data_IF_280382248528
#
_entry.id   IF_280382248528
#
_cell.length_a   1.000
_cell.length_b   1.000
_cell.length_c   1.000
_cell.angle_alpha   90.00
_cell.angle_beta   90.00
_cell.angle_gamma   90.00
#
_symmetry.space_group_name_H-M   'P 1'
#
loop_
_entity.id
_entity.type
_entity.pdbx_description
1 polymer ?
#
# COMPACT_ATOMS: atom_id res chain seq x y z
N UNK A 1 -36.09 14.69 21.27
CA UNK A 1 -34.87 14.73 21.03
C UNK A 1 -34.42 14.31 19.73
N UNK A 2 -32.94 14.77 19.52
CA UNK A 2 -32.52 14.73 17.89
C UNK A 2 -32.46 13.48 17.57
N UNK A 3 -32.90 12.42 18.80
CA UNK A 3 -33.22 10.98 18.19
C UNK A 3 -34.00 10.83 17.27
N UNK A 4 -35.35 11.59 18.41
CA UNK A 4 -36.85 11.40 17.17
C UNK A 4 -36.57 11.87 15.88
N UNK A 5 -35.88 13.46 15.36
CA UNK A 5 -35.42 13.65 14.35
C UNK A 5 -34.81 12.68 13.30
N UNK A 6 -33.80 11.93 13.86
CA UNK A 6 -33.05 10.84 13.03
C UNK A 6 -34.07 9.62 12.77
N UNK A 7 -34.77 9.12 13.34
CA UNK A 7 -35.84 8.30 13.30
C UNK A 7 -36.94 8.73 12.54
N UNK A 8 -37.35 10.25 12.54
CA UNK A 8 -38.35 10.49 10.87
C UNK A 8 -37.82 10.27 10.08
N UNK A 9 -36.43 10.59 9.91
CA UNK A 9 -35.58 11.37 8.50
C UNK A 9 -35.14 9.38 8.13
N UNK A 10 -35.32 8.78 8.88
CA UNK A 10 -34.77 6.91 8.54
C UNK A 10 -35.94 6.89 8.19
N UNK A 11 -37.36 6.95 8.27
CA UNK A 11 -38.74 6.84 7.80
C UNK A 11 -39.10 7.39 6.58
N UNK A 12 -38.77 8.62 6.33
CA UNK A 12 -38.71 9.50 4.90
C UNK A 12 -38.09 9.16 3.84
N UNK A 13 -36.75 9.17 4.50
CA UNK A 13 -35.13 9.26 3.41
C UNK A 13 -34.45 7.51 3.32
N UNK A 14 -35.32 6.86 4.31
CA UNK A 14 -34.75 5.12 4.11
C UNK A 14 -33.21 5.46 4.61
N UNK A 15 -32.98 6.01 5.20
CA UNK A 15 -31.33 6.05 5.51
C UNK A 15 -31.33 5.80 6.98
N UNK A 16 -30.55 4.62 7.71
CA UNK A 16 -30.39 4.21 8.64
C UNK A 16 -29.87 5.43 9.84
N UNK A 17 -30.31 5.37 10.85
CA UNK A 17 -30.60 6.28 11.84
C UNK A 17 -28.74 6.45 12.24
N UNK A 18 -28.46 5.03 12.58
CA UNK A 18 -26.74 4.99 12.72
C UNK A 18 -25.58 5.94 11.70
N UNK A 19 -26.12 5.45 10.68
CA UNK A 19 -25.16 6.27 9.41
C UNK A 19 -25.14 7.80 9.68
N UNK A 20 -26.44 8.60 9.75
CA UNK A 20 -26.91 9.51 9.69
C UNK A 20 -26.18 10.23 10.56
N UNK A 21 -25.76 11.79 10.58
CA UNK A 21 -25.02 12.77 10.84
C UNK A 21 -25.75 13.93 10.66
N UNK A 22 -25.92 14.62 11.41
CA UNK A 22 -27.30 15.96 11.49
C UNK A 22 -25.81 16.87 11.97
N UNK A 23 -26.13 17.84 11.50
CA UNK A 23 -25.38 19.02 11.16
C UNK A 23 -26.90 20.62 11.06
N UNK A 24 -26.29 21.23 12.58
CA UNK A 24 -26.91 22.65 12.35
C UNK A 24 -25.64 23.75 12.65
N UNK A 25 -25.51 24.57 11.62
CA UNK A 25 -24.49 25.94 11.80
C UNK A 25 -23.03 25.04 11.28
N UNK A 26 -23.06 23.93 10.80
CA UNK A 26 -21.79 23.32 11.16
C UNK A 26 -21.32 22.73 12.09
N UNK A 27 -21.77 22.46 12.96
CA UNK A 27 -21.97 21.85 14.71
C UNK A 27 -22.50 20.57 14.80
N UNK A 28 -22.01 19.68 15.08
CA UNK A 28 -23.26 18.43 14.67
C UNK A 28 -23.79 18.01 15.80
N UNK A 29 -24.60 17.86 15.94
CA UNK A 29 -26.55 17.31 16.89
C UNK A 29 -25.66 15.91 17.71
N UNK A 30 -26.03 16.17 18.75
CA UNK A 30 -25.71 14.70 19.67
C UNK A 30 -27.20 14.00 20.10
N UNK A 31 -27.55 12.83 19.93
CA UNK A 31 -28.75 12.14 19.86
C UNK A 31 -29.12 12.65 21.28
N UNK A 32 -28.22 12.82 22.50
CA UNK A 32 -28.86 12.83 23.72
C UNK A 32 -29.60 14.88 24.16
N UNK A 33 -29.45 15.56 22.90
CA UNK A 33 -29.62 16.83 22.85
C UNK A 33 -31.20 17.20 22.79
N UNK A 34 -32.11 18.16 23.12
CA UNK A 34 -33.15 18.34 23.58
C UNK A 34 -33.51 19.30 22.10
N UNK A 35 -34.25 19.26 21.18
CA UNK A 35 -34.34 19.63 19.86
C UNK A 35 -35.07 21.53 20.13
N UNK A 36 -35.56 21.80 20.99
CA UNK A 36 -35.71 23.47 21.57
C UNK A 36 -34.21 23.60 21.85
N UNK A 37 -33.05 23.47 22.49
CA UNK A 37 -31.58 23.92 22.89
C UNK A 37 -30.57 24.37 21.50
N UNK A 38 -30.81 23.50 20.62
CA UNK A 38 -30.36 23.44 19.10
C UNK A 38 -31.04 23.69 18.33
N UNK A 39 -32.29 24.06 17.67
CA UNK A 39 -32.74 24.20 17.03
C UNK A 39 -33.70 25.49 17.14
N UNK A 40 -33.90 26.67 16.26
CA UNK A 40 -35.48 27.33 16.21
C UNK A 40 -36.38 26.71 15.03
N UNK A 41 -37.39 27.25 15.15
CA UNK A 41 -38.60 27.19 14.09
C UNK A 41 -37.78 27.73 12.69
N UNK A 42 -37.99 26.87 12.02
CA UNK A 42 -37.49 27.18 10.52
C UNK A 42 -36.25 26.90 10.22
N UNK A 43 -35.09 26.30 10.93
CA UNK A 43 -34.42 26.25 10.99
C UNK A 43 -34.01 25.06 10.21
N UNK A 44 -32.78 25.10 9.15
CA UNK A 44 -32.76 23.92 8.47
C UNK A 44 -31.41 23.05 8.53
N UNK A 45 -31.41 22.15 8.51
CA UNK A 45 -30.41 21.12 8.98
C UNK A 45 -30.05 19.77 8.07
N UNK A 46 -29.14 19.85 8.13
CA UNK A 46 -27.89 19.33 7.46
C UNK A 46 -27.83 17.79 7.65
N UNK A 47 -28.32 17.07 6.64
CA UNK A 47 -28.14 15.17 6.82
C UNK A 47 -26.73 14.40 5.85
N UNK A 48 -25.72 14.18 6.75
CA UNK A 48 -24.78 13.58 5.98
C UNK A 48 -24.61 12.66 6.61
N UNK A 49 -24.38 11.15 5.36
CA UNK A 49 -23.92 9.74 5.59
C UNK A 49 -22.53 9.45 5.51
N UNK A 50 -21.87 8.78 6.23
CA UNK A 50 -20.34 7.94 5.96
C UNK A 50 -20.67 7.78 4.29
N UNK A 51 -19.89 8.19 3.72
CA UNK A 51 -19.61 7.43 2.25
C UNK A 51 -18.41 5.85 2.40
N UNK A 52 -18.94 5.13 3.03
CA UNK A 52 -18.38 3.35 2.86
C UNK A 52 -17.67 3.16 1.25
N UNK A 53 -16.21 3.31 1.51
CA UNK A 53 -15.13 2.98 0.07
C UNK A 53 -14.59 4.01 -0.39
N UNK A 54 -13.62 4.62 -0.38
CA UNK A 54 -12.83 5.14 -0.82
C UNK A 54 -11.55 4.81 -1.51
N UNK A 55 -10.42 5.60 -2.16
CA UNK A 55 -9.27 5.14 -2.97
C UNK A 55 -8.56 5.16 -1.76
N UNK A 56 -8.00 4.26 -0.99
CA UNK A 56 -6.84 4.18 -0.04
C UNK A 56 -5.90 3.99 -0.25
N UNK A 57 -5.07 5.57 -0.28
CA UNK A 57 -3.57 5.55 -0.81
C UNK A 57 -2.93 4.25 0.11
N UNK A 58 -1.95 3.95 -0.61
CA UNK A 58 -1.06 2.49 -0.49
C UNK A 58 -1.97 1.04 -0.73
N UNK A 59 -2.73 1.04 -1.85
CA UNK A 59 -3.53 -0.47 -1.60
C UNK A 59 -2.46 -1.65 -2.29
N UNK A 60 -2.45 -2.95 -1.86
CA UNK A 60 -1.93 -3.81 -2.03
C UNK A 60 -2.13 -4.52 -2.79
N UNK A 61 -2.90 -3.93 -4.43
CA UNK A 61 -3.56 -4.01 -5.60
C UNK A 61 -2.02 -4.31 -6.35
N UNK A 62 -0.89 -3.78 -5.95
CA UNK A 62 0.10 -3.98 -7.41
C UNK A 62 1.07 -5.06 -6.22
N UNK A 63 0.97 -5.56 -5.30
CA UNK A 63 2.22 -6.40 -4.90
C UNK A 63 2.47 -7.79 -5.81
N UNK A 64 3.49 -7.87 -5.99
CA UNK A 64 4.24 -9.41 -6.84
C UNK A 64 3.46 -8.64 -8.42
N UNK A 65 3.22 -7.56 -8.81
CA UNK A 65 3.19 -7.41 -10.34
C UNK A 65 4.09 -7.57 -11.48
N UNK A 66 5.38 -7.22 -10.48
CA UNK A 66 6.76 -7.48 -11.63
C UNK A 66 7.49 -8.81 -11.61
N UNK A 67 7.41 -9.63 -10.25
CA UNK A 67 7.44 -11.11 -10.21
C UNK A 67 6.58 -11.78 -11.43
N UNK A 68 5.47 -11.41 -11.71
CA UNK A 68 4.60 -11.89 -12.34
C UNK A 68 3.99 -12.06 -13.63
N UNK A 69 4.98 -10.97 -14.41
CA UNK A 69 5.37 -9.83 -15.25
C UNK A 69 6.60 -10.73 -16.20
N UNK A 70 7.60 -10.98 -14.90
CA UNK A 70 9.26 -11.16 -15.68
C UNK A 70 8.71 -12.77 -16.42
N UNK A 71 9.13 -12.92 -17.48
CA UNK A 71 9.48 -14.35 -17.96
C UNK A 71 10.51 -15.20 -17.11
N UNK A 72 9.88 -16.86 -16.79
CA UNK A 72 10.69 -17.32 -16.08
C UNK A 72 11.70 -18.36 -16.80
N UNK A 73 12.90 -17.22 -16.56
CA UNK A 73 13.45 -18.21 -17.23
C UNK A 73 14.41 -19.28 -16.44
N UNK A 74 14.22 -20.39 -16.68
CA UNK A 74 14.57 -21.66 -16.44
C UNK A 74 16.27 -22.15 -16.23
N UNK A 75 16.95 -22.69 -15.32
CA UNK A 75 18.24 -22.91 -14.57
C UNK A 75 18.72 -23.64 -15.60
N UNK A 76 19.48 -23.53 -16.97
CA UNK A 76 20.47 -24.12 -17.57
C UNK A 76 21.58 -24.37 -16.62
N UNK A 77 21.55 -26.03 -17.24
CA UNK A 77 22.75 -27.25 -16.80
C UNK A 77 23.96 -26.13 -16.73
N UNK A 78 25.31 -26.37 -15.53
CA UNK A 78 26.11 -25.41 -15.38
C UNK A 78 26.98 -26.75 -14.95
N UNK A 79 28.34 -27.23 -15.49
CA UNK A 79 29.35 -28.02 -14.46
C UNK A 79 29.32 -27.32 -12.83
N UNK A 80 29.60 -28.78 -12.19
CA UNK A 80 29.95 -28.20 -10.87
C UNK A 80 30.95 -27.44 -10.02
N UNK A 81 31.01 -26.82 -9.78
CA UNK A 81 32.17 -25.68 -9.31
C UNK A 81 32.91 -26.67 -8.47
N UNK A 82 34.37 -26.86 -8.94
CA UNK A 82 35.13 -27.42 -7.94
C UNK A 82 35.15 -26.02 -5.93
N UNK A 83 35.10 -27.34 -5.16
CA UNK A 83 34.78 -26.70 -3.82
C UNK A 83 36.24 -26.78 -3.14
N UNK A 84 36.64 -26.29 -1.80
CA UNK A 84 37.49 -26.36 -0.93
C UNK A 84 39.00 -25.87 -1.39
N UNK A 85 39.58 -26.68 -0.63
CA UNK A 85 41.58 -26.37 -1.45
C UNK A 85 41.66 -26.36 -3.14
N UNK A 86 40.47 -27.55 -3.41
CA UNK A 86 40.94 -27.50 -4.99
C UNK A 86 40.76 -25.97 -5.99
N UNK A 87 39.38 -25.44 -5.50
CA UNK A 87 38.80 -24.07 -5.84
C UNK A 87 39.88 -23.03 -5.41
N UNK A 88 40.53 -22.76 -3.95
CA UNK A 88 41.34 -22.03 -3.85
C UNK A 88 42.37 -22.36 -4.46
N UNK A 89 43.02 -22.98 -5.10
CA UNK A 89 44.16 -23.27 -5.72
C UNK A 89 44.07 -22.85 -7.37
N UNK A 90 42.95 -23.07 -7.93
CA UNK A 90 42.25 -22.54 -8.84
C UNK A 90 42.41 -20.96 -8.79
N UNK A 91 41.89 -20.45 -7.85
CA UNK A 91 41.76 -19.09 -7.48
C UNK A 91 43.05 -18.23 -7.51
N UNK A 92 43.87 -18.57 -6.68
CA UNK A 92 45.35 -18.53 -6.53
C UNK A 92 46.14 -18.42 -8.41
N UNK A 93 45.64 -19.23 -8.62
CA UNK A 93 46.96 -19.65 -10.17
C UNK A 93 46.14 -18.86 -11.31
N UNK A 94 44.42 -18.43 -11.49
CA UNK A 94 43.92 -17.77 -12.14
C UNK A 94 44.63 -15.84 -11.26
N UNK A 95 44.63 -15.57 -10.19
CA UNK A 95 44.62 -14.17 -9.86
C UNK A 95 46.45 -14.00 -9.82
N UNK A 96 47.49 -14.99 -9.53
CA UNK A 96 48.97 -14.59 -9.26
C UNK A 96 49.51 -15.01 -9.99
N UNK A 97 49.72 -16.24 -10.47
CA UNK A 97 50.03 -17.27 -11.70
C UNK A 97 50.14 -16.69 -13.27
N UNK A 98 49.06 -17.13 -13.28
CA UNK A 98 48.49 -16.79 -14.92
C UNK A 98 47.81 -15.73 -15.52
N UNK A 99 48.35 -14.60 -13.99
CA UNK A 99 47.89 -12.75 -14.31
C UNK A 99 49.62 -12.42 -15.04
N UNK A 100 49.23 -12.31 -16.65
CA UNK A 100 50.22 -10.98 -16.71
C UNK A 100 50.05 -10.02 -17.01
N UNK A 101 51.26 -9.21 -16.17
CA UNK A 101 50.71 -7.71 -15.84
C UNK A 101 51.17 -7.19 -17.19
N UNK A 102 50.35 -6.56 -17.78
CA UNK A 102 50.14 -5.94 -19.12
C UNK A 102 49.92 -4.51 -19.36
N UNK A 103 50.72 -3.49 -19.68
CA UNK A 103 50.69 -2.28 -19.76
C UNK A 103 49.38 -1.91 -19.65
N UNK A 104 48.21 -1.07 -19.35
CA UNK A 104 47.34 -0.11 -19.03
C UNK A 104 46.56 -0.25 -18.08
N UNK A 105 44.80 0.10 -18.02
CA UNK A 105 44.35 -0.32 -16.84
C UNK A 105 43.55 -2.11 -16.60
N UNK A 106 44.42 -2.38 -15.14
CA UNK A 106 43.73 -3.88 -15.10
C UNK A 106 42.11 -4.11 -15.11
N UNK A 107 41.73 -5.02 -16.41
CA UNK A 107 40.83 -5.46 -16.13
C UNK A 107 40.27 -6.56 -15.35
N UNK A 108 38.68 -6.22 -15.14
CA UNK A 108 38.16 -6.50 -13.50
C UNK A 108 38.17 -7.90 -14.36
N UNK A 109 37.75 -9.40 -13.29
CA UNK A 109 37.04 -10.71 -13.72
C UNK A 109 36.39 -10.91 -13.95
N UNK A 110 35.34 -10.12 -14.24
CA UNK A 110 33.78 -10.24 -14.56
C UNK A 110 33.57 -9.31 -16.07
N UNK A 111 34.63 -8.63 -16.51
CA UNK A 111 34.43 -6.95 -17.80
C UNK A 111 33.53 -7.93 -18.82
N UNK A 112 32.77 -7.60 -19.57
CA UNK A 112 31.93 -8.06 -20.19
C UNK A 112 32.28 -7.47 -21.86
N UNK A 113 33.41 -5.92 -21.79
CA UNK A 113 34.46 -5.63 -22.89
C UNK A 113 35.28 -6.39 -23.21
#
# INVERSE_FOLDING_TARGET
DVSYLKAFIQNAENIPAEEQILYFGGVPLSDNEKIANCLTDGSTVDVCCRLRGGKVHGSLARAGKVKGQTPKVEKQEKKKKKTGRAKRRMQFNRRFVNVVVTFGRKKGPNSNS
#
